data_IF_769305768713
#
_entry.id   IF_769305768713
#
_cell.length_a   1.000
_cell.length_b   1.000
_cell.length_c   1.000
_cell.angle_alpha   90.00
_cell.angle_beta   90.00
_cell.angle_gamma   90.00
#
_symmetry.space_group_name_H-M   'P 1'
#
loop_
_entity.id
_entity.type
_entity.pdbx_description
1 polymer ?
#
# COMPACT_ATOMS: atom_id res chain seq x y z
N UNK A 1 14.56 -18.68 25.08
CA UNK A 1 15.38 -18.18 23.81
C UNK A 1 14.29 -16.68 24.09
N UNK A 2 14.94 -15.63 23.99
CA UNK A 2 14.92 -14.56 23.85
C UNK A 2 14.22 -14.19 22.61
N UNK A 3 13.64 -13.78 22.00
CA UNK A 3 12.98 -12.45 20.88
C UNK A 3 13.95 -11.84 20.34
N UNK A 4 13.60 -12.02 18.84
CA UNK A 4 14.85 -11.23 18.09
C UNK A 4 13.97 -9.74 17.74
N UNK A 5 14.42 -8.54 17.94
CA UNK A 5 13.08 -7.65 17.70
C UNK A 5 13.83 -6.78 15.78
N UNK A 6 12.42 -6.89 15.23
CA UNK A 6 12.74 -6.44 13.94
C UNK A 6 12.67 -4.84 14.06
N UNK A 7 13.41 -3.94 13.69
CA UNK A 7 13.23 -2.64 13.83
C UNK A 7 12.63 -2.40 12.70
N UNK A 8 11.23 -1.81 12.31
CA UNK A 8 10.95 -1.62 11.17
C UNK A 8 11.03 0.13 11.41
N UNK A 9 11.67 0.98 12.02
CA UNK A 9 11.39 2.33 11.77
C UNK A 9 13.05 2.40 11.16
N UNK A 10 14.14 1.53 11.69
CA UNK A 10 15.57 1.51 10.45
C UNK A 10 15.12 0.94 9.46
N UNK A 11 14.37 -0.18 9.54
CA UNK A 11 14.27 -0.90 7.77
C UNK A 11 14.04 0.19 7.10
N UNK A 12 12.61 1.30 7.32
CA UNK A 12 11.67 1.84 6.59
C UNK A 12 13.00 2.81 6.50
N UNK A 13 13.88 3.52 7.04
CA UNK A 13 14.98 4.53 6.46
C UNK A 13 15.74 4.29 5.29
N UNK A 14 16.23 2.57 5.33
CA UNK A 14 17.01 1.75 4.48
C UNK A 14 15.92 2.04 2.78
N UNK A 15 14.77 1.43 3.15
CA UNK A 15 13.91 1.82 1.70
C UNK A 15 14.50 3.17 1.37
N UNK A 16 14.06 4.15 2.09
CA UNK A 16 13.69 5.77 1.60
C UNK A 16 15.06 5.90 1.04
N UNK A 17 16.30 5.75 1.57
CA UNK A 17 17.48 5.85 1.19
C UNK A 17 16.78 5.29 -0.57
N UNK A 18 17.00 3.97 -0.76
CA UNK A 18 16.95 3.38 -1.88
C UNK A 18 16.26 4.51 -2.95
N UNK A 19 14.86 4.32 -1.96
CA UNK A 19 14.16 5.29 -3.07
C UNK A 19 14.55 6.87 -3.41
N UNK A 20 15.42 7.42 -2.24
CA UNK A 20 15.58 8.96 -3.43
C UNK A 20 16.75 8.28 -3.74
N UNK A 21 18.12 7.48 -3.80
CA UNK A 21 18.97 7.36 -4.92
C UNK A 21 17.89 6.77 -6.87
N UNK A 22 16.69 5.84 -6.29
CA UNK A 22 16.37 5.88 -7.58
C UNK A 22 15.85 7.08 -8.26
N UNK A 23 15.14 7.82 -7.80
CA UNK A 23 14.62 9.35 -7.43
C UNK A 23 15.54 10.55 -8.10
N UNK A 24 16.46 10.54 -7.61
CA UNK A 24 17.97 10.93 -8.27
C UNK A 24 18.24 10.52 -9.59
N UNK A 25 18.60 8.96 -9.72
CA UNK A 25 19.21 8.60 -10.91
C UNK A 25 17.62 8.76 -11.98
N UNK A 26 16.19 8.51 -11.99
CA UNK A 26 15.03 8.97 -12.69
C UNK A 26 15.61 10.68 -13.09
N UNK A 27 15.77 11.42 -12.35
CA UNK A 27 16.18 12.95 -12.36
C UNK A 27 17.06 13.25 -13.35
N UNK A 28 17.85 12.95 -13.02
CA UNK A 28 19.46 12.85 -13.99
C UNK A 28 19.72 12.48 -15.34
N UNK A 29 18.54 11.11 -15.51
CA UNK A 29 18.83 10.20 -16.99
C UNK A 29 17.70 10.70 -17.38
N UNK A 30 16.55 11.20 -17.33
CA UNK A 30 15.33 11.39 -18.29
C UNK A 30 14.45 12.10 -17.79
N UNK A 31 15.18 13.22 -16.79
CA UNK A 31 14.47 14.31 -16.61
C UNK A 31 13.54 14.55 -15.65
N UNK A 32 12.95 13.65 -15.53
CA UNK A 32 11.56 12.77 -14.50
C UNK A 32 11.39 13.30 -13.09
N UNK A 33 10.62 13.66 -12.45
CA UNK A 33 10.43 13.82 -11.09
C UNK A 33 9.29 13.07 -10.87
N UNK A 34 9.24 11.90 -9.52
CA UNK A 34 8.57 11.10 -9.49
C UNK A 34 7.21 12.12 -8.91
N UNK A 35 6.34 11.84 -9.08
CA UNK A 35 4.71 12.71 -8.27
C UNK A 35 3.84 12.29 -7.85
N UNK A 36 3.62 12.28 -6.26
CA UNK A 36 2.41 11.15 -5.87
C UNK A 36 1.20 12.75 -5.36
N UNK A 37 0.24 12.47 -6.01
CA UNK A 37 -1.05 12.63 -5.17
C UNK A 37 -1.88 12.58 -4.44
N UNK A 38 -1.77 12.70 -3.30
CA UNK A 38 -2.81 12.23 -1.97
C UNK A 38 -3.84 12.76 -1.77
N UNK A 39 -5.00 12.26 -2.09
CA UNK A 39 -6.41 13.08 -1.61
C UNK A 39 -6.74 12.47 -0.31
N UNK A 40 -7.37 13.29 0.29
CA UNK A 40 -7.80 13.16 1.91
C UNK A 40 -9.26 14.04 1.69
N UNK A 41 -10.37 13.08 1.81
CA UNK A 41 -11.60 13.68 2.06
C UNK A 41 -12.27 13.59 3.90
N UNK A 42 -12.50 14.82 4.07
CA UNK A 42 -12.98 14.99 5.67
C UNK A 42 -11.62 15.27 6.20
N UNK A 43 -11.95 15.20 7.48
CA UNK A 43 -10.67 15.58 8.96
C UNK A 43 -10.72 14.31 9.67
N UNK A 44 -11.05 13.49 9.61
CA UNK A 44 -10.27 12.14 10.50
C UNK A 44 -8.72 12.08 10.75
N UNK A 45 -8.85 12.71 11.96
CA UNK A 45 -7.54 12.92 12.80
C UNK A 45 -6.07 12.04 12.38
N UNK A 46 -6.33 10.39 12.78
CA UNK A 46 -5.64 9.16 12.12
C UNK A 46 -5.12 9.88 10.44
N UNK A 47 -5.92 10.00 9.74
CA UNK A 47 -6.33 10.02 7.89
C UNK A 47 -5.37 11.52 7.75
N UNK A 48 -5.08 12.28 8.57
CA UNK A 48 -4.52 13.42 8.86
C UNK A 48 -3.06 13.10 9.10
N UNK A 49 -3.07 12.72 9.57
CA UNK A 49 -1.14 12.09 10.30
C UNK A 49 -0.87 11.46 9.15
N UNK A 50 -1.23 10.57 8.73
CA UNK A 50 -0.88 9.37 7.90
C UNK A 50 -0.62 10.55 6.36
N UNK A 51 -1.15 11.56 5.82
CA UNK A 51 -1.58 12.14 4.47
C UNK A 51 -0.05 13.06 5.17
N UNK A 52 -0.33 14.10 6.21
CA UNK A 52 0.89 14.67 6.60
C UNK A 52 2.23 14.29 6.39
N UNK A 53 2.48 12.85 6.79
CA UNK A 53 3.68 11.98 7.28
C UNK A 53 4.03 11.26 5.67
N UNK A 54 3.19 10.99 4.97
CA UNK A 54 3.13 10.86 3.61
C UNK A 54 3.86 12.12 2.53
N UNK A 55 3.36 13.01 3.02
CA UNK A 55 3.77 14.26 1.98
C UNK A 55 5.37 14.37 2.18
N UNK A 56 5.17 14.83 3.60
CA UNK A 56 6.63 14.78 4.22
C UNK A 56 7.54 13.81 3.48
N UNK A 57 7.41 12.72 2.96
CA UNK A 57 8.42 12.05 3.03
C UNK A 57 8.92 11.14 1.78
N UNK A 58 7.42 11.60 0.67
CA UNK A 58 7.51 12.03 -0.41
C UNK A 58 8.34 13.25 -1.01
N UNK A 59 8.34 13.90 -0.29
CA UNK A 59 9.07 15.09 -0.57
C UNK A 59 11.02 15.06 -0.12
N UNK A 60 10.71 14.64 1.05
CA UNK A 60 12.43 14.12 1.77
C UNK A 60 13.15 13.18 0.86
N UNK A 61 12.17 12.55 0.08
CA UNK A 61 12.95 11.34 -0.88
C UNK A 61 13.21 12.00 -2.18
N UNK A 62 12.95 13.47 -2.41
CA UNK A 62 13.22 14.34 -3.95
C UNK A 62 11.83 13.59 -4.99
N UNK A 63 10.53 13.66 -4.70
CA UNK A 63 9.36 13.35 -5.49
C UNK A 63 8.65 14.59 -5.37
N UNK A 64 7.91 15.30 -6.09
CA UNK A 64 7.06 15.59 -5.77
C UNK A 64 5.77 15.48 -5.17
N UNK A 65 5.14 15.92 -4.72
CA UNK A 65 4.03 15.60 -3.78
C UNK A 65 2.67 16.86 -3.93
N UNK A 66 1.15 16.06 -4.22
CA UNK A 66 0.38 16.42 -4.66
C UNK A 66 -0.73 16.73 -3.69
N UNK A 67 -1.14 17.06 -2.58
CA UNK A 67 -1.80 17.29 -1.36
C UNK A 67 -3.51 17.71 -1.57
N UNK A 68 -4.15 16.83 -1.69
CA UNK A 68 -5.83 17.44 -2.39
C UNK A 68 -6.62 17.02 -0.76
N UNK A 69 -6.86 17.84 -0.32
CA UNK A 69 -7.74 18.23 0.73
C UNK A 69 -9.44 18.29 0.36
N UNK A 70 -10.45 17.72 0.75
CA UNK A 70 -11.33 17.72 0.30
C UNK A 70 -12.34 17.80 1.60
N UNK A 71 -13.64 18.71 1.35
CA UNK A 71 -15.04 19.16 2.80
C UNK A 71 -15.07 17.36 3.10
N UNK A 72 -16.03 17.01 3.86
CA UNK A 72 -16.47 15.85 4.48
C UNK A 72 -17.33 15.59 3.74
N UNK A 73 -18.17 16.69 3.12
CA UNK A 73 -19.31 16.71 2.32
C UNK A 73 -19.22 16.95 1.30
N UNK A 74 -18.36 16.71 0.55
CA UNK A 74 -18.18 16.19 -1.05
C UNK A 74 -18.67 15.31 -1.61
N UNK A 75 -19.08 15.72 -2.62
CA UNK A 75 -19.79 14.54 -3.53
C UNK A 75 -19.57 13.54 -4.51
N UNK A 76 -19.69 12.87 -4.64
CA UNK A 76 -19.22 11.68 -5.40
C UNK A 76 -18.38 12.09 -6.83
N UNK A 77 -18.97 12.57 -7.40
CA UNK A 77 -18.71 12.77 -8.54
C UNK A 77 -18.06 14.58 -8.53
N UNK A 78 -17.51 15.28 -7.52
CA UNK A 78 -16.36 16.23 -7.30
C UNK A 78 -15.56 15.24 -7.06
N UNK A 79 -15.32 14.23 -6.40
CA UNK A 79 -14.21 13.19 -6.29
C UNK A 79 -14.07 12.64 -7.61
N UNK A 80 -14.61 11.94 -8.08
CA UNK A 80 -14.45 11.19 -8.90
C UNK A 80 -13.87 12.02 -9.94
N UNK A 81 -14.49 13.15 -10.28
CA UNK A 81 -13.79 14.21 -11.47
C UNK A 81 -12.19 14.68 -10.98
N UNK A 82 -12.09 15.15 -10.18
CA UNK A 82 -10.69 15.07 -9.36
C UNK A 82 -9.69 13.89 -9.79
N UNK A 83 -10.48 12.47 -9.27
CA UNK A 83 -9.34 11.76 -9.81
C UNK A 83 -9.49 11.66 -11.31
N UNK A 84 -10.18 11.41 -12.32
CA UNK A 84 -10.08 12.06 -13.72
C UNK A 84 -8.78 12.86 -14.33
N UNK A 85 -8.83 13.94 -13.40
CA UNK A 85 -7.77 15.15 -14.04
C UNK A 85 -6.88 14.58 -13.25
N UNK A 86 -6.30 13.39 -12.04
CA UNK A 86 -5.18 13.29 -11.58
C UNK A 86 -4.72 12.14 -12.59
N UNK A 87 -5.03 11.19 -12.97
CA UNK A 87 -5.58 10.31 -14.08
C UNK A 87 -4.65 10.76 -15.41
N UNK A 88 -5.10 12.02 -16.11
CA UNK A 88 -4.54 12.72 -17.27
C UNK A 88 -3.99 13.37 -16.85
N UNK A 89 -3.24 13.80 -15.46
CA UNK A 89 -1.85 14.58 -15.35
C UNK A 89 -0.70 13.82 -15.51
N UNK A 90 0.41 14.59 -16.63
CA UNK A 90 1.63 13.43 -16.93
C UNK A 90 2.51 13.52 -15.68
N UNK A 91 2.45 14.60 -14.77
CA UNK A 91 3.24 15.10 -13.56
C UNK A 91 2.70 14.15 -12.66
N UNK A 92 1.80 13.55 -12.59
CA UNK A 92 1.01 12.82 -11.62
C UNK A 92 1.49 11.05 -11.66
N UNK A 93 2.05 10.30 -10.93
CA UNK A 93 2.53 9.09 -11.64
C UNK A 93 2.35 7.82 -10.87
N UNK A 94 1.52 8.58 -9.62
CA UNK A 94 0.82 7.68 -8.10
C UNK A 94 -0.27 8.59 -7.90
N UNK A 95 -1.41 7.93 -7.69
CA UNK A 95 -2.45 8.32 -6.86
C UNK A 95 -2.96 7.68 -5.47
N UNK A 96 -2.92 8.42 -3.97
CA UNK A 96 -2.66 7.95 -2.97
C UNK A 96 -4.94 8.40 -2.76
N UNK A 97 -6.05 7.30 -2.63
CA UNK A 97 -6.79 7.93 -1.95
C UNK A 97 -6.90 8.10 -0.56
N UNK A 98 -7.17 8.53 0.59
CA UNK A 98 -6.92 8.18 1.76
C UNK A 98 -8.05 7.16 2.27
N UNK A 99 -8.18 6.12 2.80
CA UNK A 99 -8.82 5.49 3.41
C UNK A 99 -9.04 5.50 5.09
N UNK A 100 -10.01 5.53 6.04
CA UNK A 100 -11.79 5.35 5.43
C UNK A 100 -12.25 6.75 4.38
N UNK A 101 -12.99 6.63 3.79
CA UNK A 101 -14.40 7.69 2.95
C UNK A 101 -15.20 7.81 3.92
N UNK A 102 -15.46 9.24 3.75
CA UNK A 102 -16.50 9.26 4.82
C UNK A 102 -18.69 8.41 3.98
N UNK A 103 -19.25 8.21 4.85
CA UNK A 103 -20.04 6.81 4.22
C UNK A 103 -21.01 6.86 3.15
N UNK A 104 -21.15 8.55 2.99
CA UNK A 104 -21.79 8.33 1.53
C UNK A 104 -20.84 8.26 0.28
N UNK A 105 -19.45 8.11 0.19
CA UNK A 105 -19.62 7.84 -1.12
C UNK A 105 -18.60 6.22 -0.87
N UNK A 106 -18.49 5.90 -2.33
CA UNK A 106 -18.72 4.45 -2.53
C UNK A 106 -17.11 4.31 -2.91
N UNK A 107 -16.55 3.58 -1.91
CA UNK A 107 -14.56 3.11 -1.81
C UNK A 107 -14.42 2.80 -2.87
N UNK A 108 -15.22 1.79 -3.17
CA UNK A 108 -14.72 0.41 -4.45
C UNK A 108 -15.11 1.15 -5.61
N UNK A 109 -16.07 2.13 -5.84
CA UNK A 109 -16.18 2.96 -6.70
C UNK A 109 -14.81 4.16 -7.19
N UNK A 110 -14.65 4.62 -6.13
CA UNK A 110 -13.89 5.13 -6.19
C UNK A 110 -12.28 4.71 -5.95
N UNK A 111 -11.80 3.89 -5.71
CA UNK A 111 -10.84 2.78 -5.90
C UNK A 111 -10.56 2.53 -7.52
N UNK A 112 -11.68 2.12 -7.65
CA UNK A 112 -11.76 1.33 -9.42
C UNK A 112 -11.90 2.95 -10.38
N UNK A 113 -11.91 3.65 -9.59
CA UNK A 113 -12.14 5.15 -11.02
C UNK A 113 -10.56 5.55 -11.02
N UNK A 114 -9.17 4.97 -10.03
CA UNK A 114 -7.56 5.01 -10.21
C UNK A 114 -7.14 4.64 -11.46
N UNK A 115 -6.42 4.81 -12.54
CA UNK A 115 -5.98 4.37 -13.37
C UNK A 115 -4.55 3.25 -13.09
N UNK A 116 -5.11 2.27 -12.97
CA UNK A 116 -4.26 1.22 -12.60
C UNK A 116 -2.74 1.10 -12.57
N UNK A 117 -2.58 1.70 -13.26
CA UNK A 117 -0.87 2.39 -13.18
C UNK A 117 -0.41 2.95 -12.52
N UNK A 118 -1.30 4.13 -11.80
CA UNK A 118 -1.20 4.56 -10.67
C UNK A 118 -1.71 4.53 -9.04
N UNK A 119 -2.32 3.87 -9.71
CA UNK A 119 -2.96 3.27 -7.93
C UNK A 119 -1.47 2.71 -7.44
N UNK A 120 -0.98 3.47 -6.95
CA UNK A 120 0.03 2.73 -5.61
C UNK A 120 -0.13 2.23 -4.39
N UNK A 121 -1.46 2.18 -3.80
CA UNK A 121 -1.87 1.40 -3.04
C UNK A 121 -2.45 0.04 -3.48
N UNK A 122 -2.26 -0.22 -4.82
CA UNK A 122 -2.62 -1.89 -5.12
C UNK A 122 -4.22 -2.14 -4.71
N UNK A 123 -5.04 -1.20 -4.82
CA UNK A 123 -6.28 -2.03 -4.12
C UNK A 123 -7.08 -2.04 -5.03
N UNK A 124 -7.14 -0.78 -6.38
CA UNK A 124 -7.55 -1.29 -7.78
C UNK A 124 -7.77 -2.90 -8.11
N UNK A 125 -9.06 -3.21 -8.61
CA UNK A 125 -9.54 -4.81 -8.90
C UNK A 125 -8.70 -5.17 -9.99
N UNK A 126 -7.88 -4.77 -11.00
CA UNK A 126 -6.93 -5.59 -11.47
C UNK A 126 -5.67 -5.05 -11.34
N UNK A 127 -4.99 -4.49 -9.99
CA UNK A 127 -4.05 -5.19 -9.15
C UNK A 127 -3.86 -6.15 -8.51
N UNK A 128 -5.42 -6.48 -8.07
CA UNK A 128 -5.77 -7.57 -7.27
C UNK A 128 -5.40 -8.58 -8.06
N UNK A 129 -6.30 -8.70 -8.77
CA UNK A 129 -6.16 -9.64 -10.26
C UNK A 129 -4.57 -10.15 -10.33
N UNK A 130 -3.73 -9.02 -10.82
CA UNK A 130 -2.43 -9.67 -11.67
C UNK A 130 -1.34 -10.55 -10.01
N UNK A 131 -1.87 -9.50 -8.72
CA UNK A 131 -1.25 -10.17 -7.46
C UNK A 131 -1.45 -11.43 -7.34
N UNK A 132 -2.98 -12.02 -7.56
CA UNK A 132 -3.73 -12.89 -6.93
C UNK A 132 -3.25 -13.97 -8.31
N UNK A 133 -2.57 -14.00 -9.47
CA UNK A 133 -2.32 -14.50 -10.19
C UNK A 133 -0.47 -14.67 -10.49
N UNK A 134 -0.28 -14.09 -9.45
CA UNK A 134 1.56 -13.66 -9.42
C UNK A 134 1.90 -12.82 -10.75
N UNK A 135 1.21 -11.94 -11.38
CA UNK A 135 1.86 -10.83 -12.12
C UNK A 135 2.27 -9.71 -11.66
N UNK A 136 3.28 -8.99 -12.39
CA UNK A 136 3.99 -7.73 -11.88
C UNK A 136 2.49 -6.49 -12.00
N UNK A 137 2.25 -5.94 -10.51
CA UNK A 137 0.91 -5.09 -10.44
C UNK A 137 1.90 -4.24 -9.47
N UNK A 138 0.85 -3.03 -8.77
CA UNK A 138 1.33 -2.03 -7.81
C UNK A 138 0.58 -3.41 -6.41
N UNK A 139 1.03 -3.46 -5.36
CA UNK A 139 1.16 -4.26 -4.47
C UNK A 139 0.88 -3.51 -3.09
N UNK A 140 -0.43 -3.60 -1.87
CA UNK A 140 -0.68 -3.49 -1.12
C UNK A 140 0.57 -2.99 -0.33
N UNK A 141 0.85 -1.59 0.08
CA UNK A 141 2.03 -1.36 1.05
C UNK A 141 2.49 -1.95 2.13
N UNK A 142 1.08 -1.90 3.03
CA UNK A 142 1.71 -2.61 4.65
C UNK A 142 1.85 -3.99 4.33
N UNK A 143 1.27 -5.29 3.59
CA UNK A 143 2.11 -6.36 3.33
C UNK A 143 3.50 -6.54 2.66
N UNK A 144 3.44 -5.78 1.50
CA UNK A 144 4.76 -5.46 0.83
C UNK A 144 5.54 -5.33 1.90
N UNK A 145 5.92 -4.26 2.74
CA UNK A 145 6.58 -3.69 3.77
C UNK A 145 6.76 -4.92 4.65
N UNK A 146 5.65 -5.64 5.16
CA UNK A 146 5.80 -6.76 5.86
C UNK A 146 6.94 -8.16 5.10
N UNK A 147 6.45 -8.20 4.06
CA UNK A 147 7.16 -9.05 3.10
C UNK A 147 8.89 -9.24 3.06
N UNK A 148 8.83 -7.72 2.77
CA UNK A 148 10.24 -7.45 2.93
C UNK A 148 11.12 -7.50 3.89
N UNK A 149 10.57 -6.99 5.28
CA UNK A 149 11.16 -7.24 6.69
C UNK A 149 11.30 -8.73 6.76
N UNK A 150 10.61 -9.67 6.81
CA UNK A 150 10.23 -11.07 6.86
C UNK A 150 11.59 -11.61 5.70
N UNK A 151 11.90 -11.64 4.33
CA UNK A 151 12.80 -11.64 3.44
C UNK A 151 14.20 -11.44 4.15
N UNK A 152 14.42 -9.78 4.65
CA UNK A 152 15.42 -9.52 5.19
C UNK A 152 16.04 -10.21 6.13
N UNK A 153 14.95 -10.45 6.83
CA UNK A 153 15.17 -11.50 8.38
C UNK A 153 15.85 -13.04 8.06
N UNK A 154 14.77 -13.18 7.33
CA UNK A 154 15.21 -14.90 7.03
C UNK A 154 15.43 -15.19 5.92
N UNK A 155 16.13 -14.38 5.14
CA UNK A 155 16.59 -14.65 3.67
C UNK A 155 15.74 -15.23 2.56
N UNK A 156 15.38 -16.52 2.76
CA UNK A 156 14.49 -17.28 2.24
C UNK A 156 13.07 -17.31 2.83
N UNK A 157 12.18 -17.32 2.19
CA UNK A 157 10.86 -18.39 2.87
C UNK A 157 10.33 -19.05 2.27
N UNK A 158 10.64 -19.74 1.22
CA UNK A 158 10.48 -21.17 0.50
C UNK A 158 10.41 -22.33 1.67
N UNK A 159 8.98 -22.62 1.53
CA UNK A 159 8.91 -23.99 2.32
C UNK A 159 8.57 -23.48 3.89
N UNK A 160 8.31 -22.30 4.13
CA UNK A 160 8.12 -22.08 5.54
C UNK A 160 6.43 -22.34 5.59
N UNK A 161 5.75 -22.37 7.09
CA UNK A 161 4.61 -22.22 7.33
C UNK A 161 4.15 -20.83 7.75
N UNK A 162 3.11 -20.41 7.63
CA UNK A 162 2.58 -18.72 7.06
C UNK A 162 0.94 -18.75 7.62
N UNK A 163 1.03 -18.37 9.11
CA UNK A 163 -0.09 -18.02 9.85
C UNK A 163 -0.88 -16.54 9.42
N UNK A 164 -1.94 -16.45 8.58
CA UNK A 164 -2.23 -14.90 8.60
C UNK A 164 -3.78 -14.72 9.41
N UNK A 165 -3.70 -13.95 10.55
CA UNK A 165 -4.60 -13.39 10.83
C UNK A 165 -5.31 -12.11 10.75
N UNK A 166 -6.13 -12.35 9.88
CA UNK A 166 -7.11 -11.53 9.22
C UNK A 166 -7.67 -11.52 7.63
N UNK A 167 -8.66 -11.08 7.30
CA UNK A 167 -9.15 -11.42 5.73
C UNK A 167 -9.45 -10.43 5.12
N UNK A 168 -9.30 -9.09 5.30
CA UNK A 168 -9.13 -7.55 4.79
C UNK A 168 -8.56 -7.52 3.42
N UNK A 169 -9.38 -6.60 2.77
CA UNK A 169 -8.87 -6.73 1.34
C UNK A 169 -7.26 -6.00 1.18
N UNK A 170 -7.25 -5.17 1.85
CA UNK A 170 -6.23 -3.75 2.30
C UNK A 170 -4.50 -4.84 2.66
N UNK A 171 -4.50 -5.89 3.39
CA UNK A 171 -3.94 -6.02 4.28
C UNK A 171 -4.23 -8.01 4.49
N UNK A 172 -5.01 -8.61 4.95
CA UNK A 172 -5.13 -9.88 5.11
C UNK A 172 -4.57 -11.03 4.09
N UNK A 173 -6.20 -10.14 2.77
CA UNK A 173 -5.48 -11.31 1.33
C UNK A 173 -3.99 -11.12 0.51
N UNK A 174 -4.25 -9.70 0.51
CA UNK A 174 -2.55 -9.57 0.10
C UNK A 174 -1.40 -9.91 0.58
N UNK A 175 -1.09 -10.05 2.01
CA UNK A 175 -0.31 -10.22 2.59
C UNK A 175 0.12 -12.08 2.20
N UNK A 176 -1.15 -12.65 2.80
CA UNK A 176 -1.45 -14.22 1.82
C UNK A 176 -1.01 -14.78 0.70
N UNK A 177 -1.44 -13.65 -0.80
CA UNK A 177 -0.81 -13.50 -1.54
C UNK A 177 0.83 -13.71 -2.19
N UNK A 178 0.97 -12.51 -1.45
CA UNK A 178 2.26 -12.59 -1.37
C UNK A 178 3.22 -13.44 -0.95
N UNK A 179 2.84 -14.14 0.17
CA UNK A 179 3.44 -15.12 1.10
C UNK A 179 3.53 -16.52 0.28
N UNK A 180 2.41 -17.05 -0.24
CA UNK A 180 2.34 -17.74 -1.36
C UNK A 180 3.17 -17.93 -2.47
N UNK A 181 3.37 -16.31 -3.01
CA UNK A 181 4.00 -16.22 -4.22
C UNK A 181 5.70 -16.52 -3.86
N UNK A 182 5.90 -16.22 -2.80
CA UNK A 182 7.35 -16.43 -1.98
C UNK A 182 7.05 -17.98 -1.56
N UNK A 183 6.50 -18.53 -2.35
CA UNK A 183 7.05 -20.08 -1.98
C UNK A 183 6.50 -20.88 -0.30
N UNK A 184 5.47 -19.78 0.24
CA UNK A 184 5.39 -20.17 1.41
C UNK A 184 4.06 -21.36 1.82
N UNK A 185 3.83 -22.11 2.72
CA UNK A 185 2.47 -23.06 2.62
C UNK A 185 1.57 -21.78 3.95
N UNK A 186 0.22 -21.14 2.97
CA UNK A 186 -0.29 -20.52 3.85
C UNK A 186 -1.85 -20.25 4.56
N UNK A 187 -2.12 -20.15 5.90
CA UNK A 187 -3.50 -20.65 6.48
C UNK A 187 -3.70 -19.23 6.56
N UNK A 188 -5.01 -18.72 6.19
CA UNK A 188 -5.90 -17.62 6.55
C UNK A 188 -6.62 -18.07 8.00
N UNK A 189 -6.63 -16.91 8.59
CA UNK A 189 -7.94 -17.10 9.94
C UNK A 189 -8.39 -16.13 10.22
N UNK A 190 -9.14 -16.38 10.85
CA UNK A 190 -10.04 -14.84 11.17
C UNK A 190 -11.16 -14.77 12.43
N UNK A 191 -12.20 -14.38 12.75
CA UNK A 191 -12.66 -14.15 13.83
C UNK A 191 -13.84 -15.06 13.67
N UNK A 192 -13.68 -16.19 12.82
CA UNK A 192 -14.67 -16.95 12.53
C UNK A 192 -13.82 -18.45 12.47
N UNK A 193 -12.68 -18.10 12.56
CA UNK A 193 -12.06 -19.54 12.63
C UNK A 193 -12.16 -20.39 13.98
N UNK A 194 -12.83 -21.90 13.70
CA UNK A 194 -12.60 -22.58 15.14
C UNK A 194 -11.02 -22.91 15.47
N UNK A 195 -10.91 -23.23 16.72
CA UNK A 195 -9.50 -23.63 17.09
C UNK A 195 -8.73 -22.47 16.85
N UNK A 196 -8.65 -21.20 16.51
CA UNK A 196 -7.48 -20.20 16.28
C UNK A 196 -6.38 -20.22 17.09
N UNK A 197 -6.03 -20.58 18.08
CA UNK A 197 -4.81 -20.66 19.42
C UNK A 197 -4.09 -22.28 18.44
N UNK A 198 -4.72 -23.16 17.78
CA UNK A 198 -4.64 -24.45 17.67
C UNK A 198 -3.74 -24.57 16.22
N UNK A 199 -4.46 -23.48 15.41
CA UNK A 199 -4.00 -23.05 14.45
C UNK A 199 -2.86 -22.18 14.13
N UNK A 200 -2.57 -21.42 14.85
CA UNK A 200 -1.49 -20.46 14.73
C UNK A 200 -0.36 -21.06 15.11
N UNK A 201 -0.59 -21.65 16.38
CA UNK A 201 0.60 -23.19 16.08
C UNK A 201 1.29 -23.98 15.78
N UNK A 202 0.56 -23.81 14.84
CA UNK A 202 1.26 -24.58 13.55
C UNK A 202 2.06 -23.60 12.80
N UNK A 203 2.17 -22.25 12.85
CA UNK A 203 2.90 -21.85 11.86
C UNK A 203 4.57 -22.16 12.25
#
# INVERSE_FOLDING_TARGET
MTAQIIDGKAFAATVRQKVAAKVSDLKAKHGITPGLAVVLVGEDPASQVYVRSKGKQTVEVGMNSFEHKLDADTSEDVLLALIDSLNADPTVHGILVQLPLPGHLDETLVINRIAPEKDVDGFHIANVGLLGTGQKSMVPCTPLGCLLMLRDYHGSLSGKNAVVIGRSNIVGKPMAQLLLNDSCTVTIAHSRTADLPDVVRRA
#
